data_IF_772967419746
#
_entry.id   IF_772967419746
#
_cell.length_a   1.000
_cell.length_b   1.000
_cell.length_c   1.000
_cell.angle_alpha   90.00
_cell.angle_beta   90.00
_cell.angle_gamma   90.00
#
_symmetry.space_group_name_H-M   'P 1'
#
loop_
_entity.id
_entity.type
_entity.pdbx_description
1 polymer ?
#
# COMPACT_ATOMS: atom_id res chain seq x y z
N UNK A 1 -25.32 24.56 -31.50
CA UNK A 1 -24.54 23.64 -31.53
C UNK A 1 -23.43 23.60 -30.77
N UNK A 2 -24.14 23.35 -29.46
CA UNK A 2 -23.32 22.91 -28.11
C UNK A 2 -22.23 21.90 -28.18
N UNK A 3 -20.96 21.80 -27.93
CA UNK A 3 -19.82 21.30 -27.87
C UNK A 3 -19.52 20.76 -26.52
N UNK A 4 -20.35 19.27 -25.85
CA UNK A 4 -19.98 19.04 -24.85
C UNK A 4 -18.41 18.75 -24.45
N UNK A 5 -18.02 19.33 -23.32
CA UNK A 5 -16.56 18.71 -23.36
C UNK A 5 -16.84 17.26 -21.43
N UNK A 6 -16.59 16.31 -22.11
CA UNK A 6 -16.46 14.90 -21.03
C UNK A 6 -15.24 15.51 -20.20
N UNK A 7 -15.51 15.66 -18.79
CA UNK A 7 -14.17 15.66 -18.42
C UNK A 7 -14.33 13.92 -17.39
N UNK A 8 -13.28 13.40 -17.53
CA UNK A 8 -12.44 11.97 -17.21
C UNK A 8 -12.62 12.15 -15.65
N UNK A 9 -14.00 11.15 -15.30
CA UNK A 9 -13.50 10.89 -13.83
C UNK A 9 -12.74 9.97 -13.41
N UNK A 10 -11.66 10.22 -12.47
CA UNK A 10 -10.22 9.28 -12.10
C UNK A 10 -11.44 7.79 -11.33
N UNK A 11 -11.09 6.99 -12.08
CA UNK A 11 -11.48 5.64 -11.39
C UNK A 11 -10.27 5.18 -10.71
N UNK A 12 -10.81 4.81 -9.20
CA UNK A 12 -9.67 4.27 -8.39
C UNK A 12 -10.19 2.48 -8.43
N UNK A 13 -9.33 2.19 -9.20
CA UNK A 13 -9.71 0.70 -9.37
C UNK A 13 -9.46 0.19 -7.80
N UNK A 14 -10.93 -0.34 -7.32
CA UNK A 14 -11.29 -0.72 -6.14
C UNK A 14 -11.85 -2.40 -6.91
N UNK A 15 -10.51 -3.28 -6.39
CA UNK A 15 -10.95 -4.82 -7.19
C UNK A 15 -11.71 -5.57 -6.07
N UNK A 16 -13.13 -5.10 -7.32
CA UNK A 16 -14.48 -6.36 -7.03
C UNK A 16 -14.04 -7.82 -6.95
N UNK A 17 -14.69 -8.17 -5.91
CA UNK A 17 -14.55 -9.53 -5.56
C UNK A 17 -16.28 -9.57 -5.89
N UNK A 18 -16.36 -10.36 -7.14
CA UNK A 18 -17.84 -11.18 -7.42
C UNK A 18 -18.65 -12.16 -6.69
N UNK A 19 -19.65 -11.63 -5.97
CA UNK A 19 -20.56 -12.69 -5.19
C UNK A 19 -21.87 -12.99 -6.19
N UNK A 20 -21.54 -14.22 -6.63
CA UNK A 20 -23.25 -15.28 -7.22
C UNK A 20 -24.26 -15.51 -5.34
N UNK A 21 -24.99 -15.02 -6.06
CA UNK A 21 -26.11 -15.02 -4.83
C UNK A 21 -26.74 -16.63 -5.40
N UNK A 22 -26.89 -17.49 -4.09
CA UNK A 22 -27.76 -18.84 -4.34
C UNK A 22 -28.88 -18.41 -3.31
N UNK A 23 -30.09 -17.68 -3.49
CA UNK A 23 -31.15 -17.56 -2.62
C UNK A 23 -31.39 -19.36 -1.82
N UNK A 24 -32.21 -19.09 -0.36
CA UNK A 24 -33.02 -19.31 -0.07
C UNK A 24 -33.80 -18.66 1.38
N UNK A 25 -34.79 -19.19 1.03
CA UNK A 25 -36.49 -18.53 1.54
C UNK A 25 -36.68 -18.70 3.01
N UNK A 26 -36.82 -17.82 3.74
CA UNK A 26 -38.10 -18.16 5.16
C UNK A 26 -38.24 -16.53 6.34
N UNK A 27 -39.08 -15.48 6.39
CA UNK A 27 -40.48 -16.27 6.39
C UNK A 27 -41.41 -15.28 7.25
N UNK A 28 -41.93 -14.41 7.27
CA UNK A 28 -43.40 -13.96 7.89
C UNK A 28 -43.19 -12.85 8.75
N UNK A 29 -44.44 -11.64 8.41
CA UNK A 29 -44.65 -10.75 9.23
C UNK A 29 -44.72 -9.00 9.34
N UNK A 30 -45.07 -8.61 8.47
CA UNK A 30 -45.09 -7.44 8.69
C UNK A 30 -45.52 -7.00 10.03
N UNK A 31 -45.33 -5.14 10.06
CA UNK A 31 -46.65 -4.03 10.17
C UNK A 31 -45.82 -2.75 10.17
N UNK A 32 -46.35 -2.12 9.25
CA UNK A 32 -45.75 -0.34 8.47
C UNK A 32 -45.90 0.77 9.86
N UNK A 33 -44.85 1.68 10.15
CA UNK A 33 -45.65 3.05 9.75
C UNK A 33 -44.01 3.61 9.68
N UNK A 34 -44.46 4.84 8.71
CA UNK A 34 -42.94 5.78 8.18
C UNK A 34 -41.92 6.15 8.76
N UNK A 35 -40.60 5.98 8.25
CA UNK A 35 -40.24 7.78 7.74
C UNK A 35 -39.28 8.08 8.96
N UNK A 36 -38.13 7.28 8.34
CA UNK A 36 -36.75 7.89 8.76
C UNK A 36 -35.16 7.53 8.25
N UNK A 37 -35.17 8.16 6.99
CA UNK A 37 -34.42 7.98 6.23
C UNK A 37 -32.64 8.28 6.95
N UNK A 38 -32.70 6.64 7.76
CA UNK A 38 -31.17 6.89 8.12
C UNK A 38 -30.29 6.10 7.32
N UNK A 39 -29.52 6.77 6.83
CA UNK A 39 -28.09 6.13 5.43
C UNK A 39 -27.69 4.95 6.48
N UNK A 40 -27.76 4.33 5.48
CA UNK A 40 -27.24 2.33 5.86
C UNK A 40 -26.02 2.79 6.25
N UNK A 41 -25.33 3.06 7.59
CA UNK A 41 -24.22 2.07 8.09
C UNK A 41 -23.79 0.91 6.93
N UNK A 42 -22.49 1.18 6.61
CA UNK A 42 -21.67 0.17 5.81
C UNK A 42 -21.76 -0.76 6.95
N UNK A 43 -22.80 -1.69 7.20
CA UNK A 43 -21.71 -3.11 7.89
C UNK A 43 -20.52 -3.89 7.41
N UNK A 44 -19.27 -3.42 7.39
CA UNK A 44 -18.16 -3.80 7.12
C UNK A 44 -18.25 -5.11 7.84
N UNK A 45 -18.82 -6.50 6.74
CA UNK A 45 -18.82 -7.49 6.92
C UNK A 45 -17.48 -8.16 7.22
N UNK A 46 -16.76 -8.41 8.46
CA UNK A 46 -15.22 -9.14 9.07
C UNK A 46 -15.49 -9.83 7.99
N UNK A 47 -14.67 -9.71 6.82
CA UNK A 47 -14.55 -10.89 6.06
C UNK A 47 -13.12 -11.45 7.57
N UNK A 48 -13.91 -12.71 7.76
CA UNK A 48 -13.56 -13.34 9.04
C UNK A 48 -11.42 -13.27 9.21
N UNK A 49 -11.51 -12.72 10.70
CA UNK A 49 -10.17 -13.15 11.25
C UNK A 49 -9.48 -14.12 10.26
N UNK A 50 -7.97 -13.67 10.19
CA UNK A 50 -7.57 -14.73 9.39
C UNK A 50 -7.50 -14.84 7.66
N UNK A 51 -7.98 -13.92 7.32
CA UNK A 51 -8.67 -14.38 5.71
C UNK A 51 -6.93 -13.98 4.66
N UNK A 52 -6.94 -15.09 3.60
CA UNK A 52 -5.43 -15.25 3.33
C UNK A 52 -5.58 -14.58 1.80
N UNK A 53 -4.30 -13.69 1.19
CA UNK A 53 -4.29 -12.90 0.07
C UNK A 53 -3.92 -14.12 -0.81
N UNK A 54 -3.18 -15.60 -0.48
CA UNK A 54 -3.41 -16.71 -1.36
C UNK A 54 -2.54 -17.93 -0.41
N UNK A 55 -3.11 -18.90 -0.54
CA UNK A 55 -2.23 -19.96 0.45
C UNK A 55 -0.80 -20.61 0.00
N UNK A 56 -0.23 -19.78 -0.37
CA UNK A 56 1.25 -19.61 -1.03
C UNK A 56 1.67 -18.50 -1.38
N UNK A 57 3.43 -18.15 -1.39
CA UNK A 57 3.88 -16.98 -2.35
C UNK A 57 3.52 -17.16 -4.09
N UNK A 58 4.00 -18.52 -4.44
CA UNK A 58 4.02 -18.72 -5.95
C UNK A 58 2.05 -18.59 -6.12
N UNK A 59 1.36 -19.14 -5.04
CA UNK A 59 0.26 -18.75 -5.91
C UNK A 59 -0.24 -17.27 -5.98
N UNK A 60 0.30 -16.35 -5.02
CA UNK A 60 -0.07 -14.82 -4.86
C UNK A 60 0.50 -14.54 -6.14
N UNK A 61 1.62 -15.07 -6.94
CA UNK A 61 2.51 -14.49 -7.35
C UNK A 61 1.92 -14.73 -9.28
N UNK A 62 1.38 -16.30 -8.91
CA UNK A 62 0.39 -16.77 -10.61
C UNK A 62 -0.64 -15.65 -10.18
N UNK A 63 -1.41 -15.44 -9.48
CA UNK A 63 -2.39 -14.36 -9.43
C UNK A 63 -2.20 -13.30 -9.79
N UNK A 64 -1.05 -12.58 -9.53
CA UNK A 64 -0.69 -11.20 -9.58
C UNK A 64 -0.06 -11.29 -11.14
N UNK A 65 0.03 -12.41 -11.75
CA UNK A 65 0.79 -12.56 -12.94
C UNK A 65 -0.64 -12.46 -14.11
N UNK A 66 -1.69 -13.49 -13.59
CA UNK A 66 -2.88 -13.23 -14.28
C UNK A 66 -3.91 -12.27 -14.52
N UNK A 67 -3.75 -11.27 -13.06
CA UNK A 67 -4.10 -9.56 -13.39
C UNK A 67 -3.51 -8.81 -14.23
N UNK A 68 -2.08 -9.37 -14.36
CA UNK A 68 -1.20 -8.05 -15.23
C UNK A 68 -1.99 -8.68 -16.64
N UNK A 69 -2.25 -9.74 -16.92
CA UNK A 69 -2.58 -9.82 -18.64
C UNK A 69 -3.84 -9.86 -18.95
N UNK A 70 -4.60 -9.56 -17.91
CA UNK A 70 -5.71 -8.48 -17.97
C UNK A 70 -5.95 -6.95 -17.83
N UNK A 71 -4.61 -6.61 -17.77
CA UNK A 71 -4.79 -5.20 -17.62
C UNK A 71 -4.51 -4.56 -18.63
N UNK A 72 -4.89 -3.05 -18.64
CA UNK A 72 -4.84 -2.31 -19.88
C UNK A 72 -3.20 -1.69 -19.93
N UNK A 73 -2.65 -1.62 -21.08
CA UNK A 73 -1.09 -1.69 -21.27
C UNK A 73 -0.84 -0.50 -20.33
N UNK A 74 -1.30 0.47 -20.17
CA UNK A 74 -0.78 2.04 -19.35
C UNK A 74 -0.41 0.97 -17.46
N UNK A 75 -1.29 0.11 -17.30
CA UNK A 75 -0.99 -0.79 -16.05
C UNK A 75 -0.08 -1.62 -15.95
N UNK A 76 0.02 -2.34 -16.99
CA UNK A 76 0.66 -3.63 -17.24
C UNK A 76 2.26 -2.87 -16.76
N UNK A 77 2.88 -4.73 -15.58
CA UNK A 77 3.94 -4.73 -15.02
C UNK A 77 4.92 -4.30 -16.40
N UNK A 78 5.96 -3.93 -16.36
CA UNK A 78 7.47 -4.08 -17.43
C UNK A 78 7.82 -5.35 -16.92
N UNK A 79 8.09 -5.58 -18.36
CA UNK A 79 8.68 -7.58 -18.80
C UNK A 79 9.78 -7.65 -18.09
N UNK A 80 10.84 -6.72 -17.26
CA UNK A 80 11.67 -6.80 -16.23
C UNK A 80 11.16 -7.13 -15.27
N UNK A 81 10.11 -6.70 -14.46
CA UNK A 81 8.95 -7.22 -13.27
C UNK A 81 8.13 -8.40 -13.16
N UNK A 82 7.44 -8.62 -14.40
CA UNK A 82 7.06 -10.19 -15.08
C UNK A 82 8.36 -11.05 -14.74
N UNK A 83 9.39 -11.03 -15.28
CA UNK A 83 10.44 -12.00 -15.31
C UNK A 83 11.23 -11.83 -13.88
N UNK A 84 11.57 -11.08 -13.06
CA UNK A 84 12.00 -11.41 -11.46
C UNK A 84 10.34 -12.01 -10.93
N UNK A 85 9.39 -11.82 -10.98
CA UNK A 85 8.10 -12.80 -10.65
C UNK A 85 8.83 -14.15 -10.71
N UNK A 86 8.63 -13.98 -12.54
CA UNK A 86 8.78 -15.78 -12.70
C UNK A 86 10.07 -16.65 -12.72
N UNK A 87 11.01 -15.99 -12.01
CA UNK A 87 12.42 -16.20 -11.13
C UNK A 87 11.99 -16.42 -10.13
N UNK A 88 11.66 -15.69 -9.09
CA UNK A 88 10.77 -16.19 -8.11
C UNK A 88 9.52 -17.35 -7.72
N UNK A 89 9.26 -17.52 -8.96
CA UNK A 89 8.19 -18.62 -8.95
C UNK A 89 9.34 -20.13 -9.19
N UNK A 90 10.44 -20.32 -9.36
CA UNK A 90 11.87 -21.59 -9.28
C UNK A 90 12.17 -21.34 -7.81
N UNK A 91 11.85 -20.50 -6.83
CA UNK A 91 12.37 -20.39 -5.50
C UNK A 91 11.45 -20.04 -4.35
N UNK A 92 10.37 -20.90 -4.42
CA UNK A 92 8.94 -20.61 -3.43
C UNK A 92 8.24 -19.62 -3.82
N UNK A 93 8.56 -19.22 -4.90
CA UNK A 93 7.45 -17.61 -4.67
C UNK A 93 8.53 -16.66 -4.07
N UNK A 94 9.87 -16.73 -3.56
CA UNK A 94 10.50 -15.76 -2.68
C UNK A 94 10.86 -14.83 -3.47
N UNK A 95 11.07 -13.49 -3.71
CA UNK A 95 11.73 -12.98 -4.37
C UNK A 95 13.02 -11.99 -3.83
N UNK A 96 14.04 -12.70 -4.82
CA UNK A 96 15.68 -12.22 -4.36
C UNK A 96 15.88 -10.50 -4.04
N UNK A 97 16.96 -10.80 -2.74
CA UNK A 97 17.13 -9.39 -2.55
C UNK A 97 17.50 -8.53 -3.83
N UNK A 98 18.41 -9.31 -4.89
CA UNK A 98 18.76 -8.42 -5.69
C UNK A 98 17.72 -8.50 -6.85
N UNK A 99 16.95 -9.10 -7.05
CA UNK A 99 15.72 -8.79 -7.98
C UNK A 99 14.65 -7.14 -7.17
N UNK A 100 15.02 -7.39 -6.38
CA UNK A 100 14.08 -6.46 -5.31
C UNK A 100 15.07 -5.51 -5.92
N UNK A 101 16.43 -5.19 -5.29
CA UNK A 101 17.38 -4.17 -5.43
C UNK A 101 17.24 -3.55 -6.86
N UNK A 102 17.21 -4.19 -7.83
CA UNK A 102 17.42 -4.14 -9.31
C UNK A 102 15.94 -3.70 -9.81
N UNK A 103 14.51 -3.64 -9.42
CA UNK A 103 12.93 -3.47 -9.51
C UNK A 103 12.96 -1.78 -9.34
N UNK A 104 13.77 -1.55 -7.90
CA UNK A 104 13.61 -0.46 -7.47
C UNK A 104 14.49 0.58 -8.48
N UNK A 105 16.13 -0.29 -8.80
CA UNK A 105 16.75 0.59 -9.78
C UNK A 105 16.07 1.08 -11.15
N UNK A 106 15.07 -0.19 -11.60
CA UNK A 106 14.26 0.08 -12.91
C UNK A 106 13.73 1.56 -12.19
N UNK A 107 12.40 1.41 -11.66
CA UNK A 107 11.86 2.43 -11.13
C UNK A 107 12.60 3.83 -11.44
N UNK A 108 13.55 4.30 -10.97
CA UNK A 108 14.32 5.48 -10.46
C UNK A 108 15.09 5.96 -12.29
N UNK A 109 15.00 4.58 -12.82
CA UNK A 109 15.68 4.72 -14.29
C UNK A 109 14.52 5.54 -15.21
N UNK A 110 13.57 4.95 -15.46
CA UNK A 110 12.28 5.30 -15.67
C UNK A 110 11.86 6.44 -15.71
N UNK A 111 11.94 7.44 -14.52
CA UNK A 111 11.68 8.34 -14.14
C UNK A 111 12.92 9.30 -14.90
N UNK A 112 14.26 9.18 -15.15
CA UNK A 112 14.83 9.50 -15.68
C UNK A 112 15.42 9.39 -17.12
N UNK A 113 14.65 8.30 -17.98
CA UNK A 113 14.30 8.39 -18.95
C UNK A 113 13.11 8.81 -19.73
N UNK A 114 11.96 9.56 -18.59
CA UNK A 114 10.93 10.62 -18.73
C UNK A 114 11.36 12.13 -18.63
N UNK A 115 12.64 12.25 -18.35
CA UNK A 115 13.30 13.74 -18.67
C UNK A 115 13.83 14.03 -16.73
N UNK A 116 13.21 13.41 -16.05
CA UNK A 116 13.66 13.97 -14.57
C UNK A 116 15.01 13.48 -13.90
N UNK A 117 15.44 14.21 -12.76
CA UNK A 117 16.28 13.77 -11.83
C UNK A 117 15.90 12.29 -11.51
N UNK A 118 17.30 11.76 -11.11
CA UNK A 118 16.95 10.45 -10.19
C UNK A 118 16.83 10.54 -8.84
N UNK A 119 15.53 10.23 -8.54
CA UNK A 119 15.62 10.18 -7.16
C UNK A 119 16.43 9.21 -6.03
N UNK A 120 16.60 9.66 -4.77
CA UNK A 120 17.18 9.01 -3.92
C UNK A 120 16.41 9.13 -3.25
N UNK A 121 15.85 8.52 -3.70
CA UNK A 121 14.80 7.44 -2.22
C UNK A 121 15.33 6.83 -1.35
N UNK A 122 14.64 6.96 -0.45
CA UNK A 122 15.05 7.09 0.98
C UNK A 122 15.04 5.55 1.69
N UNK A 123 15.71 4.80 2.62
CA UNK A 123 15.16 3.61 3.44
C UNK A 123 15.09 3.48 4.57
N UNK A 124 14.31 2.69 5.06
CA UNK A 124 13.97 2.42 6.28
C UNK A 124 14.86 1.89 6.94
N UNK A 125 14.84 2.05 8.14
CA UNK A 125 16.05 1.37 9.06
C UNK A 125 16.70 -0.40 8.78
N UNK A 126 15.29 -1.11 8.33
CA UNK A 126 15.56 -2.47 7.60
C UNK A 126 15.96 -2.44 6.41
N UNK A 127 16.33 -1.49 6.00
CA UNK A 127 16.64 -1.36 4.55
C UNK A 127 15.92 -1.75 3.37
N UNK A 128 14.56 -1.34 3.63
CA UNK A 128 13.34 -1.68 2.61
C UNK A 128 13.51 -0.41 2.19
N UNK A 129 13.31 -0.46 0.63
CA UNK A 129 12.90 1.46 0.20
C UNK A 129 11.74 1.75 0.40
N UNK A 130 11.59 3.21 0.39
CA UNK A 130 10.26 3.98 0.52
C UNK A 130 10.02 4.61 -1.17
N UNK A 131 8.47 4.58 -1.43
CA UNK A 131 8.11 5.46 -2.54
C UNK A 131 8.47 6.66 -2.32
N UNK A 132 8.60 7.85 -2.93
CA UNK A 132 8.83 8.79 -3.03
C UNK A 132 7.33 9.19 -2.19
N UNK A 133 7.59 10.27 -1.51
CA UNK A 133 6.32 10.72 0.01
C UNK A 133 6.08 12.29 -1.02
N UNK A 134 7.05 13.02 -0.76
CA UNK A 134 7.06 14.10 -1.25
C UNK A 134 7.98 14.87 -2.29
N UNK A 135 7.28 15.70 -3.55
CA UNK A 135 7.95 16.10 -4.34
C UNK A 135 7.89 17.55 -4.50
N UNK A 136 9.25 18.60 -4.64
CA UNK A 136 9.13 19.77 -4.50
C UNK A 136 7.99 20.20 -6.44
N UNK A 137 7.30 20.61 -5.99
CA UNK A 137 6.39 20.38 -7.05
C UNK A 137 5.57 22.10 -6.94
N UNK A 138 6.77 23.36 -5.95
CA UNK A 138 6.30 24.31 -5.65
C UNK A 138 5.73 25.00 -6.70
N UNK A 139 6.98 25.08 -7.84
CA UNK A 139 6.94 25.98 -9.23
C UNK A 139 6.25 25.11 -9.96
N UNK A 140 5.75 23.84 -10.18
CA UNK A 140 5.00 23.37 -11.68
C UNK A 140 3.33 23.80 -11.54
N UNK A 141 3.14 23.99 -12.65
CA UNK A 141 2.14 24.41 -13.15
C UNK A 141 1.45 22.90 -12.77
N UNK A 142 -0.17 23.12 -12.94
CA UNK A 142 -1.36 22.07 -12.60
C UNK A 142 -0.74 20.80 -13.54
N UNK A 143 -0.97 21.39 -14.88
CA UNK A 143 -0.43 20.70 -16.34
C UNK A 143 0.68 19.81 -15.87
N UNK A 144 2.14 20.54 -15.57
CA UNK A 144 3.03 19.92 -15.22
C UNK A 144 2.95 18.67 -14.04
N UNK A 145 2.52 18.86 -12.51
CA UNK A 145 2.10 17.71 -12.02
C UNK A 145 1.50 16.43 -12.27
N UNK A 146 -0.12 16.82 -13.02
CA UNK A 146 -0.65 15.97 -13.21
C UNK A 146 0.28 15.02 -14.04
N UNK A 147 1.19 15.90 -15.16
CA UNK A 147 1.87 14.62 -16.05
C UNK A 147 2.72 13.99 -15.09
N UNK A 148 3.42 14.42 -14.03
CA UNK A 148 4.42 14.39 -13.22
C UNK A 148 3.90 13.18 -12.55
N UNK A 149 2.87 13.28 -11.49
CA UNK A 149 2.12 12.05 -11.36
C UNK A 149 1.63 11.02 -11.94
N UNK A 150 1.17 10.92 -13.30
CA UNK A 150 1.04 9.87 -14.35
C UNK A 150 2.17 9.39 -14.92
N UNK A 151 3.38 9.72 -14.94
CA UNK A 151 4.57 9.22 -14.92
C UNK A 151 4.81 8.47 -13.99
N UNK A 152 5.22 8.75 -12.66
CA UNK A 152 5.36 8.08 -11.29
C UNK A 152 4.33 7.09 -11.18
N UNK A 153 3.02 7.06 -11.48
CA UNK A 153 2.56 5.81 -11.70
C UNK A 153 2.89 4.68 -13.04
N UNK A 154 3.20 5.72 -13.87
CA UNK A 154 3.88 4.40 -15.02
C UNK A 154 4.72 3.93 -14.36
N UNK A 155 5.67 4.65 -13.89
CA UNK A 155 7.20 4.19 -13.47
C UNK A 155 7.09 2.89 -12.12
N UNK A 156 6.13 3.07 -11.43
CA UNK A 156 5.62 1.96 -10.54
C UNK A 156 5.47 1.10 -11.09
N UNK A 157 4.98 0.59 -12.20
CA UNK A 157 5.36 -1.00 -12.77
C UNK A 157 6.19 -1.42 -13.27
N UNK A 158 7.01 -0.45 -12.56
CA UNK A 158 8.78 -1.42 -12.63
C UNK A 158 9.13 -2.59 -11.54
N UNK A 159 8.21 -2.00 -10.10
CA UNK A 159 8.46 -2.62 -8.66
C UNK A 159 7.25 -2.95 -7.83
N UNK A 160 6.47 -2.41 -8.24
CA UNK A 160 5.34 -2.90 -7.11
C UNK A 160 4.71 -4.11 -6.95
N UNK A 161 4.61 -4.95 -7.90
CA UNK A 161 4.47 -6.22 -7.71
C UNK A 161 5.70 -6.76 -6.66
N UNK A 162 7.43 -6.72 -7.23
CA UNK A 162 8.14 -7.41 -6.79
C UNK A 162 8.29 -6.82 -4.76
N UNK A 163 8.15 -5.69 -4.73
CA UNK A 163 8.38 -5.08 -3.60
C UNK A 163 7.11 -5.90 -2.65
N UNK A 164 6.35 -5.56 -2.95
CA UNK A 164 4.98 -6.41 -2.39
C UNK A 164 5.31 -7.80 -2.04
N UNK A 165 5.64 -8.95 -3.07
CA UNK A 165 6.33 -10.16 -3.03
C UNK A 165 7.58 -10.17 -1.79
N UNK A 166 8.38 -9.56 -1.84
CA UNK A 166 9.85 -9.03 -1.07
C UNK A 166 8.94 -8.93 0.13
N UNK A 167 8.72 -7.93 0.83
CA UNK A 167 8.20 -7.29 1.81
C UNK A 167 6.92 -8.44 2.75
N UNK A 168 6.42 -9.30 1.96
CA UNK A 168 5.87 -10.38 2.47
C UNK A 168 6.50 -11.67 2.93
N UNK A 169 7.46 -11.60 2.29
CA UNK A 169 8.35 -12.59 2.14
C UNK A 169 9.14 -12.05 3.62
N UNK A 170 9.42 -10.94 4.17
CA UNK A 170 9.97 -10.98 5.42
C UNK A 170 8.95 -10.63 6.59
N UNK A 171 7.83 -10.06 6.68
CA UNK A 171 6.76 -9.38 7.36
C UNK A 171 5.24 -10.47 7.66
N UNK A 172 5.28 -10.83 6.30
CA UNK A 172 3.82 -11.91 6.14
C UNK A 172 3.70 -13.15 5.69
N UNK A 173 4.99 -13.97 5.95
CA UNK A 173 4.91 -14.95 5.55
C UNK A 173 3.37 -16.12 5.06
N UNK A 174 2.28 -15.71 6.41
CA UNK A 174 1.29 -16.78 6.13
C UNK A 174 0.24 -15.75 5.37
N UNK A 175 0.56 -14.93 4.65
CA UNK A 175 -0.15 -14.09 3.54
C UNK A 175 -1.83 -13.90 3.90
N UNK A 176 -1.69 -13.04 5.43
CA UNK A 176 -3.13 -12.69 5.82
C UNK A 176 -2.92 -11.13 4.79
N UNK A 177 -4.52 -10.94 4.78
CA UNK A 177 -5.19 -10.02 4.10
C UNK A 177 -5.38 -8.90 5.05
N UNK A 178 -5.66 -9.30 5.94
CA UNK A 178 -5.42 -7.70 6.87
C UNK A 178 -3.97 -7.67 7.31
N UNK A 179 -3.63 -6.34 6.83
CA UNK A 179 -2.50 -5.59 7.10
C UNK A 179 -2.43 -5.04 8.34
N UNK A 180 -3.35 -5.06 9.20
CA UNK A 180 -3.26 -4.69 10.59
C UNK A 180 -2.90 -5.96 11.73
N UNK A 181 -3.41 -7.09 11.17
CA UNK A 181 -3.16 -8.56 11.61
C UNK A 181 -2.15 -8.89 11.07
N UNK A 182 -1.38 -8.65 9.72
CA UNK A 182 -0.20 -9.02 9.40
C UNK A 182 1.08 -8.34 9.90
N UNK A 183 0.91 -7.21 10.19
CA UNK A 183 1.65 -5.98 11.39
C UNK A 183 1.89 -6.83 12.63
N UNK A 184 0.90 -7.21 13.49
CA UNK A 184 0.83 -7.66 14.59
C UNK A 184 0.76 -9.18 14.63
N UNK A 185 0.31 -9.62 14.07
CA UNK A 185 1.20 -11.49 13.74
C UNK A 185 3.22 -11.10 13.73
N UNK A 186 3.40 -10.44 12.97
CA UNK A 186 4.90 -10.30 12.61
C UNK A 186 5.69 -9.54 14.07
N UNK A 187 5.01 -8.61 14.51
CA UNK A 187 5.69 -7.69 16.01
C UNK A 187 5.71 -9.50 17.37
N UNK A 188 4.82 -9.94 17.22
CA UNK A 188 4.33 -11.10 17.71
C UNK A 188 5.77 -11.68 17.40
N UNK A 189 5.66 -12.46 16.32
CA UNK A 189 6.80 -13.70 16.13
C UNK A 189 8.20 -12.91 16.11
N UNK A 190 8.22 -11.66 16.19
CA UNK A 190 10.01 -11.02 16.36
C UNK A 190 10.14 -10.50 17.91
N UNK A 191 9.20 -10.70 18.76
CA UNK A 191 8.81 -10.18 20.11
C UNK A 191 9.02 -8.46 20.80
N UNK A 192 8.61 -7.94 19.45
CA UNK A 192 8.38 -6.49 19.15
C UNK A 192 7.34 -5.62 19.71
N UNK A 193 6.70 -6.16 20.15
CA UNK A 193 5.41 -5.71 21.26
C UNK A 193 4.83 -6.99 22.17
N UNK A 194 4.47 -7.02 23.25
CA UNK A 194 3.78 -7.08 24.10
C UNK A 194 2.63 -8.31 23.90
N UNK A 195 2.75 -9.46 23.90
CA UNK A 195 1.47 -11.04 23.70
C UNK A 195 0.12 -9.74 23.62
N UNK A 196 -0.07 -9.19 24.62
CA UNK A 196 -1.35 -8.71 24.56
C UNK A 196 -1.63 -7.70 23.59
N UNK A 197 -0.62 -7.68 23.16
CA UNK A 197 -1.10 -6.03 21.67
C UNK A 197 -1.70 -6.90 20.58
N UNK A 198 -2.68 -6.29 20.06
CA UNK A 198 -3.86 -6.56 19.40
C UNK A 198 -4.03 -5.61 18.46
N UNK A 199 -4.35 -6.08 16.82
CA UNK A 199 -4.61 -5.01 15.57
C UNK A 199 -5.91 -4.17 16.27
N UNK A 200 -6.53 -4.23 17.09
CA UNK A 200 -7.29 -3.21 17.57
C UNK A 200 -6.57 -1.98 18.45
N UNK A 201 -5.41 -2.16 19.13
CA UNK A 201 -4.82 -1.58 19.36
C UNK A 201 -3.67 -0.63 18.93
N UNK A 202 -3.31 -1.59 18.01
CA UNK A 202 -2.30 -1.00 16.78
C UNK A 202 -3.15 0.35 15.98
N UNK A 203 -4.26 -0.23 15.66
CA UNK A 203 -5.61 0.54 14.84
C UNK A 203 -5.62 1.92 15.36
N UNK A 204 -5.91 2.13 16.83
CA UNK A 204 -5.68 2.70 18.08
C UNK A 204 -4.67 3.74 18.53
N UNK A 205 -3.29 3.22 18.09
CA UNK A 205 -2.15 4.04 17.95
C UNK A 205 -1.84 4.83 16.87
N UNK A 206 -2.45 3.96 15.30
CA UNK A 206 -2.28 4.82 14.29
C UNK A 206 -2.91 5.81 13.87
N UNK A 207 -4.38 5.63 14.57
CA UNK A 207 -5.42 6.76 14.69
C UNK A 207 -4.56 8.13 15.24
N UNK A 208 -4.24 7.90 16.69
CA UNK A 208 -3.90 8.65 17.93
C UNK A 208 -2.62 9.40 16.77
N UNK A 209 -1.90 8.77 16.02
CA UNK A 209 -0.86 9.63 15.39
C UNK A 209 -0.92 10.52 13.93
N UNK A 210 -2.05 9.79 13.70
CA UNK A 210 -2.77 10.64 12.12
C UNK A 210 -3.77 11.82 13.25
N UNK A 211 -4.18 11.36 14.18
CA UNK A 211 -4.84 12.86 14.49
C UNK A 211 -4.13 13.87 15.07
N UNK A 212 -2.72 13.49 15.42
CA UNK A 212 -1.81 14.45 16.19
C UNK A 212 -1.01 15.12 14.91
N UNK A 213 -0.90 14.18 13.65
CA UNK A 213 -0.24 15.11 12.58
C UNK A 213 -0.91 15.95 12.53
N UNK A 214 -2.41 15.42 11.65
CA UNK A 214 -3.63 16.68 11.51
C UNK A 214 -4.01 17.82 12.64
N UNK A 215 -3.61 17.68 14.09
CA UNK A 215 -3.64 18.76 14.76
C UNK A 215 -2.56 19.84 14.98
N UNK A 216 -1.36 19.01 14.83
CA UNK A 216 -0.06 19.91 14.72
C UNK A 216 0.38 19.73 13.41
N UNK A 217 -0.14 20.14 12.47
CA UNK A 217 0.50 20.39 11.35
C UNK A 217 1.18 21.28 10.16
N UNK A 218 0.92 22.41 11.77
CA UNK A 218 2.17 23.50 11.38
C UNK A 218 3.04 23.39 12.52
N UNK A 219 3.58 22.53 13.06
CA UNK A 219 4.48 22.19 14.05
C UNK A 219 5.97 21.73 13.33
N UNK A 220 7.12 21.95 13.43
CA UNK A 220 8.06 21.61 12.17
C UNK A 220 8.68 20.01 13.29
N UNK A 221 8.16 19.57 14.25
CA UNK A 221 8.85 19.28 15.50
C UNK A 221 7.71 18.17 15.47
N UNK A 222 6.37 18.18 14.95
CA UNK A 222 5.01 17.19 14.53
C UNK A 222 5.19 15.67 14.55
N UNK A 223 6.47 15.15 13.62
CA UNK A 223 6.40 13.94 13.24
C UNK A 223 7.57 12.90 14.70
N UNK A 224 8.33 13.77 14.98
CA UNK A 224 8.79 13.51 16.37
C UNK A 224 8.12 13.41 17.96
N UNK A 225 6.91 14.12 17.77
CA UNK A 225 6.10 14.41 18.66
C UNK A 225 4.93 13.34 19.15
N UNK A 226 4.47 12.78 17.26
CA UNK A 226 3.34 12.04 17.08
C UNK A 226 4.06 10.51 17.30
N UNK A 227 5.45 10.21 17.11
CA UNK A 227 5.82 8.81 17.41
C UNK A 227 5.95 8.76 18.76
N UNK A 228 6.08 9.77 19.64
CA UNK A 228 5.68 9.29 21.31
C UNK A 228 4.21 9.38 21.77
N UNK A 229 3.28 9.33 20.73
CA UNK A 229 1.91 8.66 20.50
C UNK A 229 2.18 7.16 20.56
N UNK A 230 2.64 6.70 20.02
CA UNK A 230 2.96 5.15 19.63
C UNK A 230 3.26 4.27 21.29
N UNK A 231 2.64 3.51 21.37
CA UNK A 231 2.77 2.27 21.90
C UNK A 231 4.49 1.80 21.64
N UNK A 232 4.50 1.05 20.58
CA UNK A 232 5.52 0.60 20.19
C UNK A 232 6.34 1.52 19.91
N UNK A 233 7.81 0.60 20.46
CA UNK A 233 9.23 1.56 19.72
C UNK A 233 9.86 1.56 18.70
N UNK A 234 9.39 2.57 17.95
CA UNK A 234 9.31 2.90 16.78
C UNK A 234 10.85 3.23 16.59
N UNK A 235 11.85 3.53 16.88
CA UNK A 235 13.63 3.03 17.18
C UNK A 235 13.66 1.64 17.30
N UNK A 236 13.11 0.54 17.00
CA UNK A 236 13.28 -0.53 17.01
C UNK A 236 12.90 -0.90 15.50
N UNK A 237 14.25 -1.85 15.19
CA UNK A 237 14.22 -2.01 13.48
C UNK A 237 13.27 -3.15 13.08
N UNK A 238 12.76 -4.05 14.04
CA UNK A 238 11.71 -4.90 14.31
C UNK A 238 10.12 -4.55 14.40
N UNK A 239 9.89 -3.40 14.50
CA UNK A 239 8.90 -2.79 14.99
C UNK A 239 8.94 -2.14 13.63
N UNK A 240 9.98 -1.37 13.03
CA UNK A 240 9.80 -0.44 11.69
C UNK A 240 9.65 -1.49 10.51
N UNK A 241 10.30 -2.99 10.80
CA UNK A 241 9.98 -3.96 9.89
C UNK A 241 8.81 -4.44 9.60
N UNK A 242 7.95 -4.82 10.87
CA UNK A 242 6.79 -5.27 10.57
C UNK A 242 5.57 -4.37 10.68
N UNK A 243 5.86 -3.28 10.51
CA UNK A 243 4.73 -2.16 10.47
C UNK A 243 4.63 -1.72 8.73
N UNK A 244 6.13 -1.83 8.50
CA UNK A 244 6.62 -1.59 6.63
C UNK A 244 6.27 -1.72 5.69
N UNK A 245 6.60 -3.49 6.18
CA UNK A 245 6.04 -4.41 5.40
C UNK A 245 5.19 -4.37 5.08
N UNK A 246 3.89 -4.66 6.05
CA UNK A 246 2.91 -4.76 6.12
C UNK A 246 1.65 -3.05 5.92
N UNK A 247 2.20 -2.64 4.57
CA UNK A 247 1.24 -1.46 4.60
C UNK A 247 0.77 -0.37 5.55
N UNK A 248 2.35 -0.24 6.53
CA UNK A 248 2.04 1.27 7.44
C UNK A 248 3.25 1.84 6.69
N UNK A 249 3.14 2.94 5.64
CA UNK A 249 4.38 4.14 5.42
C UNK A 249 4.32 4.58 6.69
N UNK A 250 4.36 4.60 8.10
CA UNK A 250 4.70 5.33 8.48
C UNK A 250 6.52 5.60 7.87
N UNK A 251 6.76 6.82 8.11
CA UNK A 251 8.42 6.84 8.43
C UNK A 251 8.63 7.17 6.67
N UNK A 252 8.53 7.92 6.15
CA UNK A 252 9.79 8.78 5.33
C UNK A 252 9.79 9.87 5.96
N UNK A 253 10.64 10.84 6.29
CA UNK A 253 10.82 12.06 6.78
C UNK A 253 10.29 12.91 5.26
N UNK A 254 9.25 14.08 5.75
CA UNK A 254 8.97 14.73 4.04
C UNK A 254 10.17 16.09 3.74
N UNK A 255 10.83 16.58 5.04
CA UNK A 255 11.59 17.24 5.39
C UNK A 255 12.78 17.28 3.71
N UNK A 256 12.66 16.16 2.73
CA UNK A 256 13.59 16.43 1.57
C UNK A 256 12.59 15.79 0.57
N UNK A 257 11.91 16.95 0.09
CA UNK A 257 11.24 16.80 -1.06
C UNK A 257 12.25 16.56 -2.63
N UNK A 258 11.47 15.48 -2.99
CA UNK A 258 12.53 15.03 -4.34
C UNK A 258 12.19 16.01 -5.15
N UNK A 259 13.67 16.77 -5.89
CA UNK A 259 13.39 18.03 -6.64
C UNK A 259 13.42 17.28 -8.64
N UNK A 260 12.22 16.98 -8.84
CA UNK A 260 12.24 16.26 -10.30
C UNK A 260 12.82 16.73 -11.27
N UNK A 261 13.18 18.18 -11.27
CA UNK A 261 14.21 19.20 -11.95
C UNK A 261 15.19 19.74 -11.77
N UNK A 262 15.43 19.14 -10.67
CA UNK A 262 16.90 20.43 -9.88
C UNK A 262 16.52 20.94 -9.21
#
# INVERSE_FOLDING_TARGET
MMRNSHGWKLAVLAIAVLVTTASCTNGHNQTDVDGATTAPQSDVSDAGANAKLASSFTERINTLLELDDQSDEADRMSQQQRDMLQRALAHDGIVSKADYEQAWENYKQCLVDKGYTKPDLPRYANGLYSPIKSTDSSTLTEEERDKLMADMHACSNHYVAVDEMYRYSIANPDMLSNNEEAAVDCLHRKHAAESSYTAAEYRRDNASYETYLSQHSEDPDRYEQARRQYRLDLGNGDVVTCLVANANQMYTDDTNPWKPFG
#
